data_IF_192514857161
#
_entry.id   IF_192514857161
#
_cell.length_a   1.000
_cell.length_b   1.000
_cell.length_c   1.000
_cell.angle_alpha   90.00
_cell.angle_beta   90.00
_cell.angle_gamma   90.00
#
_symmetry.space_group_name_H-M   'P 1'
#
loop_
_entity.id
_entity.type
_entity.pdbx_description
1 polymer ?
#
# COMPACT_ATOMS: atom_id res chain seq x y z
N UNK A 1 20.47 -51.84 -67.30
CA UNK A 1 20.88 -51.93 -66.23
C UNK A 1 21.38 -50.27 -65.99
N UNK A 2 21.21 -49.58 -64.84
CA UNK A 2 21.21 -48.14 -65.11
C UNK A 2 20.47 -47.67 -63.85
N UNK A 3 20.59 -47.60 -62.83
CA UNK A 3 19.70 -46.75 -61.59
C UNK A 3 19.44 -45.42 -61.83
N UNK A 4 18.74 -44.59 -61.19
CA UNK A 4 18.44 -43.33 -61.03
C UNK A 4 18.29 -42.93 -59.68
N UNK A 5 19.96 -42.41 -59.09
CA UNK A 5 19.94 -41.69 -57.83
C UNK A 5 19.50 -40.39 -57.71
N UNK A 6 17.95 -40.28 -56.66
CA UNK A 6 17.79 -38.14 -56.78
C UNK A 6 18.58 -37.97 -55.49
N UNK A 7 19.22 -36.89 -55.99
CA UNK A 7 19.96 -36.12 -55.30
C UNK A 7 18.99 -34.94 -54.01
N UNK A 8 18.46 -35.93 -53.00
CA UNK A 8 18.08 -34.56 -51.89
C UNK A 8 18.88 -34.64 -51.10
N UNK A 9 19.00 -32.91 -51.03
CA UNK A 9 19.96 -31.95 -50.33
C UNK A 9 19.17 -31.24 -49.99
N UNK A 10 18.72 -30.96 -48.45
CA UNK A 10 18.21 -30.53 -47.15
C UNK A 10 18.75 -29.04 -47.31
N UNK A 11 17.47 -28.25 -47.21
CA UNK A 11 17.50 -27.04 -46.64
C UNK A 11 17.82 -26.87 -45.16
N UNK A 12 19.01 -26.11 -45.04
CA UNK A 12 19.25 -26.45 -43.73
C UNK A 12 18.53 -25.38 -42.61
N UNK A 13 17.58 -26.21 -41.77
CA UNK A 13 17.05 -25.58 -40.77
C UNK A 13 17.73 -24.18 -39.91
N UNK A 14 17.90 -23.49 -39.84
CA UNK A 14 18.00 -22.36 -38.82
C UNK A 14 18.20 -22.64 -37.44
N UNK A 15 19.40 -23.01 -37.24
CA UNK A 15 19.56 -23.18 -35.16
C UNK A 15 18.79 -21.81 -34.78
N UNK A 16 17.53 -22.21 -34.42
CA UNK A 16 17.26 -21.18 -33.25
C UNK A 16 17.81 -21.43 -31.98
N UNK A 17 18.64 -20.38 -31.73
CA UNK A 17 19.12 -20.44 -30.43
C UNK A 17 18.20 -20.96 -29.44
N UNK A 18 18.62 -21.43 -28.18
CA UNK A 18 17.43 -21.71 -27.00
C UNK A 18 17.23 -20.90 -26.48
N UNK A 19 15.92 -19.88 -26.45
CA UNK A 19 15.68 -19.01 -25.94
C UNK A 19 15.61 -19.37 -24.33
N UNK A 20 16.61 -19.10 -23.84
CA UNK A 20 17.02 -19.07 -22.34
C UNK A 20 15.36 -18.87 -21.40
N UNK A 21 14.72 -19.85 -21.08
CA UNK A 21 13.41 -19.93 -20.57
C UNK A 21 12.57 -18.42 -19.93
N UNK A 22 11.74 -18.04 -21.13
CA UNK A 22 11.50 -16.29 -20.53
C UNK A 22 10.46 -17.13 -19.19
N UNK A 23 9.84 -17.81 -18.93
CA UNK A 23 9.52 -18.23 -17.98
C UNK A 23 10.15 -18.50 -16.58
N UNK A 24 11.33 -18.68 -16.72
CA UNK A 24 12.53 -18.20 -15.20
C UNK A 24 12.82 -16.95 -15.26
N UNK A 25 12.44 -16.32 -16.18
CA UNK A 25 12.81 -14.66 -15.67
C UNK A 25 10.95 -13.97 -14.88
N UNK A 26 10.59 -14.31 -15.54
CA UNK A 26 8.82 -14.08 -15.39
C UNK A 26 8.61 -14.72 -13.43
N UNK A 27 8.89 -16.22 -13.41
CA UNK A 27 8.58 -16.70 -12.25
C UNK A 27 10.22 -15.78 -11.22
N UNK A 28 11.07 -15.59 -11.43
CA UNK A 28 12.14 -14.95 -10.28
C UNK A 28 11.34 -13.50 -10.24
N UNK A 29 10.36 -12.63 -11.10
CA UNK A 29 10.12 -11.62 -10.98
C UNK A 29 8.64 -11.68 -10.05
N UNK A 30 8.12 -12.72 -10.02
CA UNK A 30 6.93 -12.82 -9.34
C UNK A 30 7.59 -12.86 -8.08
N UNK A 31 8.46 -13.81 -7.88
CA UNK A 31 8.58 -13.94 -6.40
C UNK A 31 9.52 -12.79 -5.96
N UNK A 32 10.19 -12.11 -6.46
CA UNK A 32 10.25 -11.00 -5.85
C UNK A 32 9.66 -10.00 -5.29
N UNK A 33 8.88 -9.41 -6.85
CA UNK A 33 7.51 -8.93 -6.19
C UNK A 33 6.59 -9.25 -5.29
N UNK A 34 7.02 -10.80 -4.53
CA UNK A 34 5.92 -10.96 -3.42
C UNK A 34 7.22 -10.78 -2.42
N UNK A 35 8.08 -11.09 -2.17
CA UNK A 35 8.91 -10.37 -1.01
C UNK A 35 8.67 -8.75 -0.80
N UNK A 36 8.63 -8.04 -2.07
CA UNK A 36 8.75 -6.63 -1.89
C UNK A 36 7.26 -6.20 -1.64
N UNK A 37 6.15 -6.92 -1.84
CA UNK A 37 5.25 -6.60 -0.81
C UNK A 37 4.98 -7.31 0.48
N UNK A 38 5.45 -8.17 0.98
CA UNK A 38 5.57 -8.30 2.41
C UNK A 38 6.82 -7.11 2.93
N UNK A 39 7.71 -6.90 2.20
CA UNK A 39 8.52 -5.54 3.01
C UNK A 39 7.81 -4.29 3.09
N UNK A 40 6.84 -3.78 1.64
CA UNK A 40 6.08 -2.71 1.99
C UNK A 40 5.09 -2.38 2.81
N UNK A 41 4.00 -3.68 3.32
CA UNK A 41 3.49 -3.83 4.40
C UNK A 41 4.22 -3.63 5.64
N UNK A 42 4.90 -4.15 5.95
CA UNK A 42 6.08 -3.87 6.95
C UNK A 42 6.24 -2.76 7.13
N UNK A 43 6.80 -2.10 6.53
CA UNK A 43 7.09 -0.37 6.50
C UNK A 43 5.74 0.48 6.47
N UNK A 44 4.54 -0.02 6.06
CA UNK A 44 3.75 0.57 6.04
C UNK A 44 3.28 0.87 7.40
N UNK A 45 3.15 -0.84 8.54
CA UNK A 45 2.31 -0.65 9.78
C UNK A 45 3.46 0.13 10.18
N UNK A 46 4.58 0.46 10.47
CA UNK A 46 6.05 0.81 10.98
C UNK A 46 5.33 2.23 10.82
N UNK A 47 5.57 2.95 9.26
CA UNK A 47 4.66 4.39 9.50
C UNK A 47 3.78 4.59 10.02
N UNK A 48 2.26 4.07 9.79
CA UNK A 48 1.32 4.31 10.48
C UNK A 48 1.43 3.78 11.97
N UNK A 49 1.83 3.42 12.92
CA UNK A 49 2.03 3.06 14.09
C UNK A 49 2.98 4.80 14.68
N UNK A 50 3.91 5.13 13.73
CA UNK A 50 4.41 6.07 14.03
C UNK A 50 3.57 8.00 14.22
N UNK A 51 2.73 7.25 13.07
CA UNK A 51 1.92 8.68 12.59
C UNK A 51 0.70 8.58 13.76
N UNK A 52 0.28 7.29 14.08
CA UNK A 52 -1.11 7.15 14.84
C UNK A 52 -0.11 7.89 16.73
N UNK A 53 0.76 7.66 17.08
CA UNK A 53 1.60 8.33 18.23
C UNK A 53 1.52 9.90 17.91
N UNK A 54 1.89 10.13 17.10
CA UNK A 54 2.04 11.97 15.97
C UNK A 54 0.07 12.35 15.86
N UNK A 55 -0.43 11.77 15.72
CA UNK A 55 -1.96 12.12 15.50
C UNK A 55 -2.53 12.29 16.82
N UNK A 56 -2.35 10.88 17.86
CA UNK A 56 -2.63 11.07 19.30
C UNK A 56 -2.52 12.07 20.09
N UNK A 57 -1.01 12.54 19.65
CA UNK A 57 -0.50 13.93 20.24
C UNK A 57 -1.64 15.10 19.79
N UNK A 58 -1.58 15.40 18.64
CA UNK A 58 -2.49 16.61 18.17
C UNK A 58 -3.85 16.31 18.44
N UNK A 59 -4.38 15.16 18.44
CA UNK A 59 -6.02 15.11 19.19
C UNK A 59 -6.17 15.87 20.69
N UNK A 60 -4.96 14.99 21.36
CA UNK A 60 -4.49 15.39 22.83
C UNK A 60 -4.93 17.19 23.16
N UNK A 61 -3.58 17.48 22.16
CA UNK A 61 -3.61 19.00 22.35
C UNK A 61 -4.93 19.58 21.95
N UNK A 62 -5.70 19.45 21.19
CA UNK A 62 -7.08 20.03 20.95
C UNK A 62 -7.69 19.64 21.59
N UNK A 63 -8.28 18.50 22.51
CA UNK A 63 -9.14 18.19 23.52
C UNK A 63 -9.17 19.13 24.50
N UNK A 64 -7.59 19.36 24.97
CA UNK A 64 -7.27 20.21 25.91
C UNK A 64 -7.53 21.82 26.12
N UNK A 65 -7.56 22.12 24.18
CA UNK A 65 -8.09 23.65 23.73
C UNK A 65 -9.26 23.55 24.47
N UNK A 66 -9.95 22.95 23.86
CA UNK A 66 -11.60 22.69 23.90
C UNK A 66 -11.74 22.67 25.46
N UNK A 67 -11.13 21.89 25.71
CA UNK A 67 -11.49 21.67 27.33
C UNK A 67 -11.43 23.54 28.24
N UNK A 68 -10.29 23.80 27.75
CA UNK A 68 -10.17 25.23 28.24
C UNK A 68 -10.63 26.36 28.06
N UNK A 69 -11.33 26.33 26.74
CA UNK A 69 -12.08 27.14 25.83
C UNK A 69 -13.41 27.06 26.71
N UNK A 70 -13.60 26.07 26.92
CA UNK A 70 -15.14 25.59 27.77
C UNK A 70 -15.02 26.38 29.19
N UNK A 71 -13.73 26.14 29.61
CA UNK A 71 -14.14 26.43 31.24
C UNK A 71 -13.70 27.69 31.33
N UNK A 72 -13.14 28.75 30.31
CA UNK A 72 -13.34 29.91 30.69
C UNK A 72 -14.55 30.80 30.30
N UNK A 73 -15.66 30.40 29.02
CA UNK A 73 -16.79 30.35 28.72
C UNK A 73 -17.82 30.12 30.23
N UNK A 74 -17.74 29.16 31.06
CA UNK A 74 -18.10 28.79 32.18
C UNK A 74 -17.80 30.30 33.21
N UNK A 75 -16.57 30.65 33.51
CA UNK A 75 -16.29 31.41 34.07
C UNK A 75 -16.45 32.80 33.90
N UNK A 76 -16.48 33.63 32.75
CA UNK A 76 -16.48 34.98 32.38
C UNK A 76 -18.16 34.99 32.45
N UNK A 77 -19.16 33.76 33.10
CA UNK A 77 -20.39 34.50 33.42
C UNK A 77 -20.20 35.11 34.90
N UNK A 78 -19.40 35.93 34.97
CA UNK A 78 -19.22 36.31 36.55
C UNK A 78 -17.75 37.52 36.85
N UNK A 79 -17.50 37.64 35.86
CA UNK A 79 -16.29 39.01 35.80
C UNK A 79 -16.18 39.50 34.91
N UNK A 80 -16.24 41.15 34.61
CA UNK A 80 -15.94 41.89 33.53
C UNK A 80 -14.62 41.73 33.05
N UNK A 81 -13.80 41.79 31.79
CA UNK A 81 -12.30 42.70 31.38
C UNK A 81 -11.19 41.42 31.70
N UNK A 82 -10.55 40.94 30.13
CA UNK A 82 -9.16 41.41 29.37
C UNK A 82 -9.87 41.19 28.21
N UNK A 83 -9.28 41.38 27.07
CA UNK A 83 -9.87 40.75 25.88
C UNK A 83 -8.47 40.21 25.04
N UNK A 84 -7.50 39.79 26.29
CA UNK A 84 -6.19 39.39 25.73
C UNK A 84 -5.80 37.81 26.31
N UNK A 85 -6.84 36.78 25.58
CA UNK A 85 -6.89 35.71 25.57
C UNK A 85 -5.60 35.40 24.17
N UNK A 86 -4.74 35.69 24.10
CA UNK A 86 -3.48 35.28 23.06
C UNK A 86 -3.29 34.15 23.23
N UNK A 87 -3.96 33.66 21.96
CA UNK A 87 -3.31 31.70 21.79
C UNK A 87 -1.55 31.84 21.89
N UNK A 88 -1.53 31.07 23.26
CA UNK A 88 -0.19 31.21 23.62
C UNK A 88 0.93 30.94 22.28
N UNK A 89 1.20 31.97 22.02
CA UNK A 89 1.97 31.40 20.95
C UNK A 89 2.85 29.82 20.00
N UNK A 90 3.49 29.75 21.44
CA UNK A 90 4.45 28.35 21.58
C UNK A 90 3.35 27.38 21.25
N UNK A 91 1.97 27.58 21.55
CA UNK A 91 0.93 25.97 21.59
C UNK A 91 0.77 26.15 20.25
N UNK A 92 0.58 26.97 19.44
CA UNK A 92 0.21 27.02 18.09
C UNK A 92 1.50 26.48 17.30
N UNK A 93 2.76 26.70 17.75
CA UNK A 93 4.01 26.67 17.30
C UNK A 93 4.07 24.84 17.36
N UNK A 94 3.69 24.43 18.24
CA UNK A 94 3.62 22.89 19.04
C UNK A 94 2.84 21.92 18.13
N UNK A 95 1.37 22.34 17.67
CA UNK A 95 0.05 21.96 16.61
C UNK A 95 0.80 21.73 15.50
N UNK A 96 1.82 22.99 15.43
CA UNK A 96 2.28 23.24 13.40
C UNK A 96 3.30 22.03 13.18
N UNK A 97 4.17 22.31 14.55
CA UNK A 97 5.16 21.25 14.30
C UNK A 97 4.73 19.84 14.39
N UNK A 98 3.95 19.13 14.80
CA UNK A 98 2.84 17.92 14.89
C UNK A 98 2.18 17.83 13.88
N UNK A 99 1.77 19.15 13.23
CA UNK A 99 0.63 18.64 11.88
C UNK A 99 2.03 18.54 10.82
N UNK A 100 3.04 19.05 10.44
CA UNK A 100 4.04 18.70 10.05
C UNK A 100 4.47 17.60 9.76
N UNK A 101 4.76 16.99 10.72
CA UNK A 101 5.27 15.84 11.32
C UNK A 101 4.35 14.72 10.56
N UNK A 102 3.13 15.12 11.14
CA UNK A 102 1.96 13.84 10.40
C UNK A 102 2.21 13.74 8.63
N UNK A 103 2.03 14.91 8.11
CA UNK A 103 2.28 15.34 7.07
C UNK A 103 3.72 14.26 6.37
N UNK A 104 4.66 14.57 7.17
CA UNK A 104 5.60 14.20 6.75
C UNK A 104 5.02 12.18 6.70
N UNK A 105 4.57 11.95 7.69
CA UNK A 105 4.53 10.36 7.55
C UNK A 105 3.21 9.92 6.71
N UNK A 106 2.51 11.06 6.56
CA UNK A 106 1.55 11.06 4.85
C UNK A 106 2.44 10.98 3.65
N UNK A 107 3.32 11.65 3.21
CA UNK A 107 4.18 11.55 2.46
C UNK A 107 5.29 10.07 2.13
N UNK A 108 5.10 9.41 3.74
CA UNK A 108 6.17 8.46 3.45
C UNK A 108 5.36 7.12 3.09
N UNK A 109 3.82 7.30 4.03
CA UNK A 109 2.99 6.46 2.88
C UNK A 109 2.59 6.36 2.03
N UNK A 110 2.44 7.45 1.03
CA UNK A 110 2.39 8.17 -0.03
C UNK A 110 3.31 7.02 -1.09
N UNK A 111 4.42 7.44 -0.77
CA UNK A 111 5.49 6.82 -1.14
C UNK A 111 5.42 4.57 -1.41
N UNK A 112 5.27 4.58 -0.16
CA UNK A 112 4.73 2.91 -0.43
C UNK A 112 3.87 2.86 -1.17
N UNK A 113 2.43 3.65 -0.84
CA UNK A 113 1.71 2.94 -2.30
C UNK A 113 1.92 3.00 -3.67
N UNK A 114 2.17 4.66 -4.02
CA UNK A 114 3.11 4.25 -5.47
C UNK A 114 4.05 3.02 -5.65
N UNK A 115 4.88 2.93 -4.55
CA UNK A 115 5.55 1.09 -5.06
C UNK A 115 4.89 -0.04 -4.63
N UNK A 116 3.08 -0.39 -4.42
CA UNK A 116 2.72 -1.19 -4.33
C UNK A 116 1.96 -1.27 -5.50
N UNK A 117 1.44 0.00 -6.42
CA UNK A 117 0.81 0.03 -7.44
C UNK A 117 1.43 -0.10 -8.92
N UNK A 118 2.92 0.16 -8.68
CA UNK A 118 4.14 0.14 -9.58
C UNK A 118 4.10 -1.81 -9.39
N UNK A 119 4.25 -2.64 -7.93
CA UNK A 119 4.29 -4.16 -8.30
C UNK A 119 3.35 -4.41 -8.95
N UNK A 120 1.67 -3.74 -8.51
CA UNK A 120 0.71 -4.49 -9.48
C UNK A 120 0.71 -4.08 -10.84
N UNK A 121 1.50 -3.28 -11.17
CA UNK A 121 1.70 -2.32 -12.74
C UNK A 121 2.80 -3.81 -13.60
N UNK A 122 3.49 -4.26 -12.45
CA UNK A 122 4.92 -5.21 -12.92
C UNK A 122 3.97 -6.89 -13.12
N UNK A 123 3.50 -7.06 -12.31
CA UNK A 123 2.47 -8.18 -12.43
C UNK A 123 1.65 -8.54 -13.61
N UNK A 124 0.99 -7.08 -13.56
CA UNK A 124 -0.01 -7.08 -15.13
C UNK A 124 1.02 -7.13 -16.17
N UNK A 125 1.86 -6.70 -16.31
CA UNK A 125 2.52 -7.13 -17.20
C UNK A 125 3.30 -8.39 -17.65
N UNK A 126 3.65 -8.87 -16.49
CA UNK A 126 4.21 -10.63 -16.64
C UNK A 126 3.38 -11.43 -16.97
N UNK A 127 1.56 -10.58 -16.63
CA UNK A 127 0.50 -11.53 -17.39
C UNK A 127 0.48 -11.17 -18.79
N UNK A 128 0.56 -10.14 -19.53
CA UNK A 128 0.31 -9.77 -20.77
C UNK A 128 1.40 -9.99 -21.41
N UNK A 129 2.63 -10.45 -20.90
CA UNK A 129 3.96 -11.66 -21.61
C UNK A 129 4.03 -12.99 -21.58
N UNK A 130 3.30 -13.76 -20.95
CA UNK A 130 2.57 -15.17 -20.83
C UNK A 130 1.68 -15.17 -22.13
N UNK A 131 0.32 -13.96 -21.93
CA UNK A 131 -0.66 -14.06 -22.68
C UNK A 131 -0.40 -13.59 -24.04
N UNK A 132 0.66 -12.97 -24.38
CA UNK A 132 1.43 -13.08 -26.17
C UNK A 132 2.61 -14.11 -26.13
N UNK A 133 3.08 -15.02 -25.69
CA UNK A 133 3.91 -16.42 -25.67
C UNK A 133 2.52 -17.40 -26.15
N UNK A 134 1.71 -17.42 -25.10
CA UNK A 134 0.74 -18.75 -24.92
C UNK A 134 -0.40 -18.32 -25.77
N UNK A 135 -0.79 -17.43 -26.01
CA UNK A 135 -2.16 -17.10 -26.72
C UNK A 135 -3.32 -17.70 -26.32
N UNK A 136 -4.56 -18.37 -26.53
CA UNK A 136 -5.72 -19.09 -25.95
C UNK A 136 -5.37 -20.46 -25.78
N UNK A 137 -4.20 -20.85 -25.81
CA UNK A 137 -4.02 -22.25 -25.37
C UNK A 137 -4.24 -22.85 -24.18
N UNK A 138 -5.14 -23.31 -23.77
CA UNK A 138 -6.16 -23.35 -22.46
C UNK A 138 -5.15 -24.29 -21.45
N UNK A 139 -4.12 -24.87 -21.86
CA UNK A 139 -3.07 -25.39 -20.55
C UNK A 139 -1.73 -25.10 -20.64
N UNK A 140 -2.12 -23.88 -19.39
CA UNK A 140 -0.58 -22.89 -18.97
C UNK A 140 -0.45 -23.53 -17.85
N UNK A 141 0.88 -24.24 -17.41
CA UNK A 141 1.55 -24.92 -16.27
C UNK A 141 1.05 -23.81 -15.28
N UNK A 142 1.04 -23.82 -14.44
CA UNK A 142 1.46 -22.44 -13.10
C UNK A 142 3.11 -22.14 -12.76
N UNK A 143 3.28 -21.15 -13.20
CA UNK A 143 4.72 -20.64 -12.60
C UNK A 143 5.11 -21.16 -10.99
N UNK A 144 4.30 -21.59 -10.55
CA UNK A 144 4.88 -22.22 -9.10
C UNK A 144 3.75 -22.65 -8.75
N UNK A 145 3.04 -23.60 -7.48
CA UNK A 145 2.61 -24.76 -6.96
C UNK A 145 1.17 -24.09 -8.02
N UNK A 146 0.15 -23.36 -7.67
CA UNK A 146 -1.47 -23.51 -7.75
C UNK A 146 -1.87 -22.42 -8.35
N UNK A 147 -1.12 -21.67 -8.13
CA UNK A 147 -1.54 -20.25 -8.50
C UNK A 147 -1.19 -19.60 -10.46
N UNK A 148 -2.36 -19.96 -11.05
CA UNK A 148 -2.12 -18.84 -12.46
C UNK A 148 -1.76 -17.59 -12.36
N UNK A 149 -0.85 -16.94 -13.29
CA UNK A 149 -0.24 -15.98 -13.20
C UNK A 149 -1.49 -14.43 -13.07
N UNK A 150 -2.35 -14.85 -13.79
CA UNK A 150 -3.54 -14.05 -13.68
C UNK A 150 -3.57 -13.24 -11.99
N UNK A 151 -4.11 -14.68 -11.34
CA UNK A 151 -4.51 -14.37 -9.57
C UNK A 151 -3.38 -13.81 -9.27
N UNK A 152 -1.91 -14.05 -9.45
CA UNK A 152 -0.75 -12.70 -8.51
C UNK A 152 -1.29 -11.44 -9.63
N UNK A 153 -1.46 -11.26 -10.35
CA UNK A 153 -2.20 -9.48 -10.48
C UNK A 153 -3.27 -9.13 -10.01
N UNK A 154 -3.95 -10.56 -10.02
CA UNK A 154 -5.57 -9.89 -9.23
C UNK A 154 -5.37 -9.34 -7.65
N UNK A 155 -4.62 -10.11 -6.81
CA UNK A 155 -4.31 -10.18 -5.94
C UNK A 155 -3.19 -8.95 -5.21
N UNK A 156 -2.44 -8.74 -6.19
CA UNK A 156 -1.90 -7.60 -6.45
C UNK A 156 -2.58 -6.08 -5.99
N UNK A 157 -3.20 -5.77 -7.37
CA UNK A 157 -4.21 -4.91 -8.03
C UNK A 157 -5.44 -5.06 -6.78
N UNK A 158 -5.57 -5.73 -5.90
CA UNK A 158 -6.57 -5.73 -5.08
C UNK A 158 -5.99 -5.33 -3.15
N UNK A 159 -4.84 -5.65 -3.25
CA UNK A 159 -4.00 -5.22 -2.40
C UNK A 159 -3.74 -3.47 -2.48
N UNK A 160 -2.94 -3.59 -3.57
CA UNK A 160 -2.91 -2.25 -3.98
C UNK A 160 -4.18 -1.09 -3.70
N UNK A 161 -5.04 -1.49 -4.39
CA UNK A 161 -6.59 -0.96 -4.28
C UNK A 161 -6.86 -0.41 -2.53
N UNK A 162 -7.13 -1.27 -1.80
CA UNK A 162 -7.23 -0.81 -0.32
C UNK A 162 -6.26 -0.46 0.30
N UNK A 163 -4.99 -0.53 0.16
CA UNK A 163 -4.03 0.65 0.58
C UNK A 163 -4.06 2.13 -0.18
N UNK A 164 -4.34 1.94 -1.12
CA UNK A 164 -5.02 3.25 -1.43
C UNK A 164 -6.15 3.65 -1.27
N UNK A 165 -6.98 3.54 -0.85
CA UNK A 165 -8.02 3.51 -0.11
C UNK A 165 -8.13 4.20 1.11
N UNK A 166 -6.94 3.66 1.85
CA UNK A 166 -7.02 3.79 3.49
C UNK A 166 -5.82 4.71 3.59
N UNK A 167 -5.03 5.00 2.10
CA UNK A 167 -4.06 6.38 2.20
C UNK A 167 -5.43 7.35 2.11
N UNK A 168 -6.49 7.65 1.43
CA UNK A 168 -7.13 8.51 1.23
C UNK A 168 -7.74 8.81 2.26
N UNK A 169 -8.15 8.22 3.20
CA UNK A 169 -8.88 8.32 4.56
C UNK A 169 -8.15 9.12 5.39
N UNK A 170 -7.00 8.48 5.15
CA UNK A 170 -5.36 8.82 5.98
C UNK A 170 -5.18 10.22 5.65
N UNK A 171 -5.05 10.63 4.14
CA UNK A 171 -5.17 12.10 3.81
C UNK A 171 -6.26 13.47 4.72
N UNK A 172 -7.51 12.49 4.63
CA UNK A 172 -8.58 12.99 4.95
C UNK A 172 -8.50 13.59 6.66
N UNK A 173 -8.33 12.89 7.55
CA UNK A 173 -7.87 12.73 8.81
C UNK A 173 -6.75 13.34 8.96
N UNK A 174 -5.41 13.75 8.37
CA UNK A 174 -4.41 14.63 8.73
C UNK A 174 -5.05 15.95 8.52
N UNK A 175 -5.85 16.40 7.45
CA UNK A 175 -6.74 17.59 7.31
C UNK A 175 -7.32 18.06 7.95
N UNK A 176 -8.09 17.30 8.86
CA UNK A 176 -9.21 17.92 9.21
C UNK A 176 -8.65 17.81 11.85
N UNK A 177 -8.18 16.50 11.68
CA UNK A 177 -7.71 16.33 12.98
C UNK A 177 -7.46 17.31 13.92
N UNK A 178 -6.89 18.46 13.21
CA UNK A 178 -6.27 19.89 14.50
C UNK A 178 -7.43 20.80 14.29
N UNK A 179 -8.62 20.87 13.57
CA UNK A 179 -9.43 21.03 12.98
C UNK A 179 -10.72 20.68 13.74
N UNK A 180 -10.79 19.55 14.90
CA UNK A 180 -12.32 18.85 14.95
C UNK A 180 -12.83 19.84 16.50
N UNK A 181 -13.81 19.99 16.39
CA UNK A 181 -14.73 20.67 17.07
C UNK A 181 -14.85 20.53 18.38
N UNK A 182 -14.85 19.00 18.82
CA UNK A 182 -15.36 18.09 19.55
C UNK A 182 -14.21 17.25 20.22
N UNK A 183 -14.30 16.31 21.13
CA UNK A 183 -13.84 15.34 21.63
C UNK A 183 -14.08 14.05 20.83
N UNK A 184 -15.36 14.17 20.76
CA UNK A 184 -15.78 12.88 20.27
C UNK A 184 -15.48 12.63 18.36
N UNK A 185 -15.02 13.92 17.77
CA UNK A 185 -14.70 13.97 16.57
C UNK A 185 -13.24 13.36 16.26
N UNK A 186 -12.53 14.24 17.47
CA UNK A 186 -10.89 14.15 17.41
C UNK A 186 -10.57 12.51 17.68
N UNK A 187 -11.67 11.71 18.61
CA UNK A 187 -11.29 10.18 18.88
C UNK A 187 -11.80 9.56 17.86
N UNK A 188 -12.70 9.99 16.81
CA UNK A 188 -13.55 9.47 15.62
C UNK A 188 -12.10 9.13 14.50
N UNK A 189 -10.94 10.19 14.45
CA UNK A 189 -10.32 10.33 13.88
C UNK A 189 -9.17 9.52 14.21
N UNK A 190 -9.08 9.60 15.50
CA UNK A 190 -8.10 8.50 15.40
C UNK A 190 -8.24 6.85 15.40
N UNK A 191 -9.83 6.71 15.86
CA UNK A 191 -10.47 5.29 15.33
C UNK A 191 -9.76 4.98 14.10
N UNK A 192 -10.12 5.56 12.81
CA UNK A 192 -10.19 5.45 11.98
C UNK A 192 -8.56 5.47 11.73
N UNK A 193 -8.03 6.32 11.99
CA UNK A 193 -6.27 6.11 11.80
C UNK A 193 -5.87 5.18 12.03
N UNK A 194 -5.99 4.13 13.51
CA UNK A 194 -5.77 3.33 14.58
C UNK A 194 -6.48 1.81 13.86
N UNK A 195 -7.51 1.64 13.54
CA UNK A 195 -8.14 0.64 12.99
C UNK A 195 -8.07 0.29 11.34
N UNK A 196 -7.50 1.08 10.36
CA UNK A 196 -7.60 1.17 9.38
C UNK A 196 -8.61 0.66 8.45
N UNK A 197 -10.25 0.92 8.40
CA UNK A 197 -11.16 0.27 7.86
C UNK A 197 -11.02 -0.58 6.44
N UNK A 198 -10.33 0.38 5.89
CA UNK A 198 -10.31 0.15 4.73
C UNK A 198 -9.58 -1.38 4.30
N UNK A 199 -8.45 -1.79 5.14
CA UNK A 199 -7.34 -2.37 5.07
C UNK A 199 -8.56 -4.13 5.86
N UNK A 200 -9.29 -4.41 5.28
CA UNK A 200 -10.02 -5.93 5.11
C UNK A 200 -9.03 -6.60 6.06
N UNK A 201 -9.87 -7.75 6.99
CA UNK A 201 -8.54 -9.03 7.22
C UNK A 201 -8.39 -10.17 6.16
N UNK A 202 -9.38 -9.79 4.96
CA UNK A 202 -8.62 -10.71 3.63
C UNK A 202 -7.40 -10.49 3.20
N UNK A 203 -6.69 -8.95 3.61
CA UNK A 203 -5.57 -8.68 3.24
C UNK A 203 -4.24 -9.07 3.63
N UNK A 204 -4.17 -9.67 4.99
CA UNK A 204 -3.37 -10.58 5.50
C UNK A 204 -2.89 -11.98 4.98
N UNK A 205 -4.56 -12.73 4.77
CA UNK A 205 -4.63 -13.83 4.10
C UNK A 205 -3.97 -14.03 2.60
N UNK A 206 -4.62 -12.96 1.71
CA UNK A 206 -4.12 -12.80 0.63
C UNK A 206 -2.56 -12.75 0.20
N UNK A 207 -2.12 -11.86 1.31
CA UNK A 207 -0.32 -11.17 1.12
C UNK A 207 0.06 -12.61 1.62
N UNK A 208 -0.17 -13.48 2.69
CA UNK A 208 0.55 -14.71 3.22
C UNK A 208 -0.15 -15.73 1.91
N UNK A 209 -1.27 -15.58 1.37
CA UNK A 209 -1.15 -16.54 0.27
C UNK A 209 -0.19 -16.79 -1.18
N UNK A 210 0.26 -15.22 -0.76
CA UNK A 210 0.75 -15.37 -2.02
C UNK A 210 2.25 -15.38 -2.19
N UNK A 211 2.78 -15.00 -0.28
CA UNK A 211 4.04 -15.91 0.25
C UNK A 211 4.02 -17.25 0.27
N UNK A 212 3.38 -17.81 0.45
CA UNK A 212 3.07 -19.49 0.12
C UNK A 212 3.55 -19.76 -1.02
N UNK A 213 2.37 -19.11 -1.88
CA UNK A 213 2.63 -19.79 -3.60
C UNK A 213 4.26 -19.87 -4.16
N UNK A 214 4.71 -18.51 -3.34
CA UNK A 214 6.34 -18.11 -4.11
C UNK A 214 7.46 -18.71 -3.32
N UNK A 215 6.69 -19.72 -2.45
CA UNK A 215 8.14 -20.53 -1.89
C UNK A 215 8.63 -19.57 -0.47
N UNK A 216 7.87 -18.65 -0.51
CA UNK A 216 8.27 -17.68 0.58
C UNK A 216 7.98 -18.24 1.99
N UNK A 217 6.53 -18.81 2.70
CA UNK A 217 6.36 -19.80 3.78
C UNK A 217 6.70 -21.28 3.00
N UNK A 218 6.37 -21.85 4.16
CA UNK A 218 6.67 -23.53 4.15
C UNK A 218 5.28 -23.74 3.67
N UNK A 219 4.61 -24.97 3.27
CA UNK A 219 3.22 -25.22 3.20
C UNK A 219 2.93 -26.30 4.15
#
# INVERSE_FOLDING_TARGET
MGVPRQGCQRKTVGTVTPRKPVLSVSARKIKDNAADWHNLILKWETLNDGGFATASNVANMKISLLSRDKIELESSGLAADDPAAKEHPEYSRELEALCEELQTTLDGLTKIQMKMEKLSSTTKGVCELEDYHYGEERKRPPLFHTWPTAHFYEVSRKLSDMYGQELRLKRVVVKQLAHATDRDLALSYLSMWLHQPYLEGSSRLLLESMLLETGHRAL
#
